data_IF_440746968849
#
_entry.id   IF_440746968849
#
_cell.length_a   1.000
_cell.length_b   1.000
_cell.length_c   1.000
_cell.angle_alpha   90.00
_cell.angle_beta   90.00
_cell.angle_gamma   90.00
#
_symmetry.space_group_name_H-M   'P 1'
#
loop_
_entity.id
_entity.type
_entity.pdbx_description
1 polymer ?
#
# COMPACT_ATOMS: atom_id res chain seq x y z
N UNK A 1 -1.03 -13.16 12.56
CA UNK A 1 -0.56 -12.61 14.12
C UNK A 1 0.28 -13.44 14.37
N UNK A 2 1.81 -12.62 14.94
CA UNK A 2 2.84 -12.68 15.44
C UNK A 2 2.68 -11.84 16.68
N UNK A 3 2.85 -13.12 17.84
CA UNK A 3 3.12 -12.36 19.20
C UNK A 3 4.75 -12.52 19.68
N UNK A 4 5.20 -11.71 20.71
CA UNK A 4 6.31 -11.40 20.64
C UNK A 4 6.08 -11.12 22.41
N UNK A 5 6.84 -12.63 23.59
CA UNK A 5 7.06 -12.27 24.64
C UNK A 5 7.57 -13.04 25.07
N UNK A 6 7.86 -12.66 26.48
CA UNK A 6 8.59 -13.82 27.68
C UNK A 6 7.58 -15.44 27.64
N UNK A 7 8.05 -16.44 28.21
CA UNK A 7 7.96 -17.62 28.04
C UNK A 7 8.10 -17.94 29.59
N UNK A 8 7.11 -18.01 30.73
CA UNK A 8 7.48 -17.72 32.19
C UNK A 8 6.91 -19.18 32.36
N UNK A 9 7.40 -19.79 33.36
CA UNK A 9 7.35 -20.89 34.17
C UNK A 9 6.18 -20.62 34.86
N UNK A 10 5.00 -20.68 35.26
CA UNK A 10 4.03 -20.71 36.23
C UNK A 10 4.39 -20.58 37.27
N UNK A 11 4.91 -21.58 37.90
CA UNK A 11 5.66 -21.86 39.36
C UNK A 11 6.73 -21.16 40.25
N UNK A 12 7.54 -21.48 39.39
CA UNK A 12 8.97 -20.03 39.52
C UNK A 12 9.14 -19.06 38.92
N UNK A 13 8.22 -18.28 38.18
CA UNK A 13 8.50 -17.14 38.13
C UNK A 13 8.99 -17.41 36.94
N UNK A 14 10.27 -17.83 36.89
CA UNK A 14 11.90 -17.84 36.07
C UNK A 14 11.27 -17.74 34.46
N UNK A 15 12.01 -17.11 33.24
CA UNK A 15 11.85 -17.00 32.12
C UNK A 15 12.94 -18.28 31.45
N UNK A 16 12.17 -19.09 30.26
CA UNK A 16 12.79 -19.67 29.91
C UNK A 16 13.62 -19.18 28.53
N UNK A 17 15.20 -19.20 28.96
CA UNK A 17 16.78 -18.28 28.64
C UNK A 17 17.24 -19.39 27.89
N UNK A 18 17.30 -18.75 26.62
CA UNK A 18 18.75 -19.37 25.59
C UNK A 18 19.72 -18.48 25.82
N UNK A 19 20.67 -18.59 26.63
CA UNK A 19 22.04 -17.80 26.75
C UNK A 19 22.92 -18.20 25.86
N UNK A 20 23.42 -19.54 25.16
CA UNK A 20 24.31 -20.04 24.42
C UNK A 20 23.90 -20.26 23.19
N UNK A 21 23.12 -19.22 22.21
CA UNK A 21 22.88 -19.42 21.11
C UNK A 21 23.09 -20.02 19.56
N UNK A 22 23.63 -20.59 19.95
CA UNK A 22 24.86 -21.77 19.09
C UNK A 22 24.39 -23.22 19.36
N UNK A 23 24.18 -23.91 20.44
CA UNK A 23 23.66 -25.37 21.22
C UNK A 23 22.25 -25.10 21.68
N UNK A 24 21.21 -25.72 20.56
CA UNK A 24 19.65 -26.22 21.11
C UNK A 24 19.72 -26.91 22.47
N UNK A 25 20.73 -27.17 22.66
CA UNK A 25 20.73 -28.58 24.07
C UNK A 25 20.41 -28.53 25.26
N UNK A 26 20.65 -26.67 25.47
CA UNK A 26 20.46 -26.22 26.93
C UNK A 26 19.97 -25.18 26.72
N UNK A 27 18.40 -25.27 26.96
CA UNK A 27 17.70 -23.99 27.56
C UNK A 27 17.55 -24.37 29.23
N UNK A 28 17.49 -23.01 29.75
CA UNK A 28 17.74 -22.95 31.16
C UNK A 28 16.52 -21.97 31.61
N UNK A 29 16.13 -22.19 32.51
CA UNK A 29 14.93 -20.94 33.60
C UNK A 29 15.68 -20.07 34.44
N UNK A 30 16.00 -18.88 34.32
CA UNK A 30 16.68 -17.88 35.01
C UNK A 30 15.62 -16.76 35.14
N UNK A 31 16.55 -15.50 36.59
CA UNK A 31 15.57 -14.92 36.54
C UNK A 31 15.70 -13.44 35.09
N UNK A 32 14.21 -12.98 35.47
CA UNK A 32 13.54 -12.22 34.35
C UNK A 32 14.56 -10.78 34.21
N UNK A 33 15.30 -10.54 33.20
CA UNK A 33 16.58 -9.45 32.66
C UNK A 33 16.32 -8.40 31.53
N UNK A 34 14.91 -9.07 31.50
CA UNK A 34 14.42 -8.31 29.74
C UNK A 34 15.88 -8.36 28.71
N UNK A 35 16.25 -9.58 28.75
CA UNK A 35 16.98 -9.52 27.67
C UNK A 35 16.96 -10.35 26.47
N UNK A 36 17.23 -10.51 25.52
CA UNK A 36 16.86 -10.91 24.33
C UNK A 36 16.82 -12.72 24.14
N UNK A 37 17.89 -12.86 25.10
CA UNK A 37 17.65 -14.52 25.50
C UNK A 37 16.34 -14.99 26.18
N UNK A 38 15.66 -14.36 26.28
CA UNK A 38 14.32 -14.29 27.43
C UNK A 38 13.28 -14.01 26.52
N UNK A 39 13.21 -13.00 25.15
CA UNK A 39 12.12 -12.91 24.31
C UNK A 39 11.94 -13.74 23.60
N UNK A 40 10.86 -14.04 23.37
CA UNK A 40 10.51 -15.63 22.12
C UNK A 40 9.79 -15.11 21.07
N UNK A 41 9.30 -15.01 19.94
CA UNK A 41 8.52 -14.73 18.64
C UNK A 41 7.95 -15.94 18.38
N UNK A 42 6.57 -16.21 18.81
CA UNK A 42 5.91 -17.28 18.14
C UNK A 42 5.48 -16.88 16.84
N UNK A 43 6.14 -17.86 16.06
CA UNK A 43 5.83 -17.50 14.06
C UNK A 43 5.26 -19.01 13.69
N UNK A 44 4.09 -18.49 13.08
CA UNK A 44 3.68 -19.94 11.87
C UNK A 44 4.72 -19.98 10.19
N UNK A 45 6.06 -19.09 10.26
CA UNK A 45 5.95 -19.13 8.92
C UNK A 45 7.29 -19.61 9.58
N UNK A 46 8.26 -20.69 8.66
CA UNK A 46 9.40 -21.34 9.25
C UNK A 46 10.11 -20.70 7.96
N UNK A 47 10.09 -20.44 6.77
CA UNK A 47 10.56 -20.76 5.76
C UNK A 47 11.02 -19.02 5.44
N UNK A 48 12.53 -18.65 5.47
CA UNK A 48 13.35 -17.48 4.70
C UNK A 48 12.88 -17.24 3.57
N UNK A 49 13.00 -16.09 2.78
CA UNK A 49 12.58 -15.73 1.94
C UNK A 49 13.92 -15.31 0.84
N UNK A 50 14.06 -15.90 -0.15
CA UNK A 50 14.65 -15.31 -0.99
C UNK A 50 14.32 -14.89 -2.24
N UNK A 51 15.34 -13.43 -2.31
CA UNK A 51 14.89 -12.23 -2.77
C UNK A 51 16.52 -11.36 -3.82
N UNK A 52 16.09 -10.57 -4.85
CA UNK A 52 16.77 -10.08 -5.57
C UNK A 52 15.81 -8.17 -4.39
N UNK A 53 16.50 -7.58 -3.65
CA UNK A 53 16.78 -6.37 -3.42
C UNK A 53 16.92 -4.95 -3.99
N UNK A 54 15.77 -4.54 -4.83
CA UNK A 54 15.38 -3.69 -5.89
C UNK A 54 15.64 -2.25 -5.34
N UNK A 55 16.76 -1.40 -5.66
CA UNK A 55 16.43 -0.37 -5.87
C UNK A 55 15.87 0.52 -7.11
N UNK A 56 15.84 1.85 -6.94
CA UNK A 56 15.55 2.86 -8.01
C UNK A 56 16.56 2.75 -9.41
N UNK A 57 16.10 3.22 -10.04
CA UNK A 57 16.72 3.12 -11.91
C UNK A 57 17.33 1.25 -12.03
N UNK A 58 16.91 0.04 -12.11
CA UNK A 58 17.27 -1.34 -11.95
C UNK A 58 18.46 -1.32 -11.14
N UNK A 59 19.17 -0.99 -10.07
CA UNK A 59 19.66 -1.39 -9.08
C UNK A 59 19.57 -2.14 -8.42
N UNK A 60 20.49 -2.82 -7.73
CA UNK A 60 19.93 -3.79 -6.73
C UNK A 60 21.39 -3.80 -5.57
N UNK A 61 20.68 -4.23 -4.69
CA UNK A 61 21.79 -4.10 -3.57
C UNK A 61 22.83 -5.87 -3.48
N UNK A 62 23.87 -5.10 -3.42
CA UNK A 62 25.01 -5.89 -3.64
C UNK A 62 25.97 -6.15 -2.33
N UNK A 63 26.64 -7.44 -2.40
CA UNK A 63 27.69 -7.43 -2.12
C UNK A 63 28.89 -7.83 -2.27
N UNK A 64 29.82 -7.39 -1.38
CA UNK A 64 31.76 -7.91 -2.01
C UNK A 64 32.55 -8.24 -1.02
N UNK A 65 33.31 -9.39 -1.07
CA UNK A 65 34.32 -9.57 -0.13
C UNK A 65 33.75 -9.89 1.16
N UNK A 66 32.44 -10.19 1.62
CA UNK A 66 32.00 -10.40 2.94
C UNK A 66 32.09 -9.09 3.74
N UNK A 67 31.95 -8.09 3.31
CA UNK A 67 31.70 -6.80 4.17
C UNK A 67 31.59 -5.54 3.72
N UNK A 68 31.66 -5.51 2.22
CA UNK A 68 30.92 -4.12 1.78
C UNK A 68 29.58 -4.48 1.03
N UNK A 69 28.99 -3.48 1.14
CA UNK A 69 27.14 -3.49 0.68
C UNK A 69 27.21 -2.33 0.15
N UNK A 70 26.62 -2.25 -1.48
CA UNK A 70 26.51 -1.27 -2.21
C UNK A 70 25.69 -1.77 -3.13
N UNK A 71 25.36 -0.94 -4.31
CA UNK A 71 24.46 -0.91 -5.41
C UNK A 71 25.13 -0.89 -6.57
N UNK A 72 24.76 -1.92 -7.41
CA UNK A 72 24.88 -1.91 -9.15
C UNK A 72 24.09 -2.18 -9.64
N UNK A 73 24.21 -2.46 -10.91
CA UNK A 73 23.18 -2.78 -11.95
C UNK A 73 22.50 -4.26 -11.98
N UNK A 74 21.06 -4.17 -11.21
CA UNK A 74 20.67 -5.52 -11.48
C UNK A 74 20.83 -6.53 -12.50
N UNK A 75 21.02 -7.63 -11.95
CA UNK A 75 21.61 -8.97 -12.77
C UNK A 75 21.48 -10.27 -11.79
N UNK A 76 20.33 -10.67 -12.74
CA UNK A 76 19.34 -12.08 -12.35
C UNK A 76 20.45 -13.19 -12.26
N UNK A 77 21.64 -13.21 -12.82
CA UNK A 77 22.59 -14.44 -12.95
C UNK A 77 23.87 -14.13 -11.73
N UNK A 78 23.82 -12.86 -11.09
CA UNK A 78 24.49 -12.26 -9.87
C UNK A 78 24.20 -13.04 -8.67
N UNK A 79 25.20 -14.23 -7.96
CA UNK A 79 24.75 -14.36 -6.61
C UNK A 79 25.08 -13.43 -5.63
N UNK A 80 26.30 -12.66 -5.92
CA UNK A 80 26.27 -11.48 -5.18
C UNK A 80 24.95 -10.74 -5.14
N UNK A 81 24.10 -10.33 -5.67
CA UNK A 81 22.77 -9.72 -5.35
C UNK A 81 21.34 -10.47 -4.80
N UNK A 82 21.84 -11.46 -4.38
CA UNK A 82 20.89 -12.48 -3.83
C UNK A 82 21.15 -12.62 -2.17
N UNK A 83 19.46 -12.56 -1.45
CA UNK A 83 19.85 -12.07 -0.37
C UNK A 83 18.47 -12.83 0.26
N UNK A 84 18.62 -13.44 1.64
CA UNK A 84 17.90 -14.50 2.40
C UNK A 84 17.14 -13.17 3.49
N UNK A 85 15.89 -13.36 3.69
CA UNK A 85 14.98 -12.60 4.56
C UNK A 85 14.91 -13.43 5.52
N UNK A 86 15.30 -13.37 7.27
CA UNK A 86 15.00 -14.30 8.06
C UNK A 86 14.09 -13.59 8.65
N UNK A 87 12.87 -14.93 9.54
CA UNK A 87 11.81 -14.00 10.15
C UNK A 87 12.12 -13.15 11.79
N UNK A 88 13.72 -13.86 11.81
CA UNK A 88 14.38 -12.57 12.68
C UNK A 88 14.96 -11.72 12.80
N UNK A 89 14.08 -10.84 11.76
CA UNK A 89 14.48 -9.53 10.89
C UNK A 89 15.70 -9.38 10.43
N UNK A 90 16.67 -10.49 10.55
CA UNK A 90 17.93 -10.39 9.40
C UNK A 90 17.72 -10.38 8.00
N UNK A 91 18.92 -9.62 7.57
CA UNK A 91 19.05 -9.58 6.25
C UNK A 91 20.55 -9.97 5.94
N UNK A 92 20.51 -11.08 4.87
CA UNK A 92 21.48 -12.21 4.83
C UNK A 92 22.16 -12.23 3.69
N UNK A 93 23.32 -12.50 2.79
CA UNK A 93 24.07 -12.88 1.43
C UNK A 93 23.56 -14.27 1.64
N UNK A 94 23.22 -14.69 0.75
CA UNK A 94 23.00 -15.71 0.24
C UNK A 94 24.13 -16.85 0.19
N UNK A 95 25.18 -16.54 -0.12
CA UNK A 95 26.36 -17.36 -0.39
C UNK A 95 27.13 -16.88 1.26
N UNK A 96 26.99 -16.14 2.29
CA UNK A 96 27.34 -16.04 3.65
C UNK A 96 26.35 -15.75 4.49
N UNK A 97 25.87 -17.24 4.99
CA UNK A 97 24.35 -16.97 5.71
C UNK A 97 24.72 -16.69 7.21
N UNK A 98 26.35 -16.73 7.61
CA UNK A 98 26.77 -16.41 9.22
C UNK A 98 27.08 -14.88 9.10
N UNK A 99 26.99 -14.08 7.59
CA UNK A 99 27.24 -12.80 7.63
C UNK A 99 25.54 -12.01 7.63
N UNK A 100 25.39 -10.72 8.11
CA UNK A 100 23.98 -9.91 8.28
C UNK A 100 24.28 -8.22 8.14
N UNK A 101 23.41 -7.82 6.73
CA UNK A 101 23.26 -6.06 7.05
C UNK A 101 23.37 -5.70 8.50
N UNK A 102 24.24 -5.03 8.01
CA UNK A 102 24.48 -3.83 9.60
C UNK A 102 24.82 -2.41 9.21
N UNK A 103 24.44 -1.95 10.22
CA UNK A 103 24.64 0.17 10.10
C UNK A 103 26.38 -0.33 10.77
N UNK A 104 27.34 0.13 9.89
CA UNK A 104 28.91 0.12 10.30
C UNK A 104 28.93 1.37 11.15
N UNK A 105 28.51 2.62 10.37
CA UNK A 105 28.93 3.40 11.58
C UNK A 105 27.52 4.33 11.41
N UNK A 106 26.90 5.28 12.61
CA UNK A 106 25.95 6.58 12.61
C UNK A 106 26.90 7.42 12.71
N UNK A 107 26.96 8.17 11.50
CA UNK A 107 27.37 9.86 11.61
C UNK A 107 25.72 10.69 11.88
N UNK A 108 26.45 11.43 13.06
CA UNK A 108 25.21 12.94 13.10
C UNK A 108 25.89 13.50 12.73
N UNK A 109 26.57 14.48 12.22
CA UNK A 109 26.78 15.29 11.17
C UNK A 109 26.60 15.15 10.01
N UNK A 110 26.17 13.92 9.01
CA UNK A 110 26.07 13.93 7.84
C UNK A 110 24.43 13.42 7.57
N UNK A 111 23.28 12.82 8.60
CA UNK A 111 22.21 11.91 8.24
C UNK A 111 22.40 10.75 7.64
N UNK A 112 23.63 10.61 7.40
CA UNK A 112 24.08 9.22 6.86
C UNK A 112 24.47 8.20 7.69
N UNK A 113 23.87 6.87 6.98
CA UNK A 113 24.28 5.43 7.74
C UNK A 113 25.68 5.16 6.70
N UNK A 114 26.23 4.32 7.13
CA UNK A 114 27.35 3.55 6.23
C UNK A 114 26.62 2.01 6.68
N UNK A 115 26.32 1.17 5.83
CA UNK A 115 25.75 0.00 5.69
C UNK A 115 27.32 -1.07 5.30
N UNK A 116 27.25 -2.71 6.14
CA UNK A 116 28.00 -3.47 5.75
C UNK A 116 27.46 -4.65 6.04
N UNK A 117 27.94 -6.09 5.43
CA UNK A 117 27.94 -7.16 5.92
C UNK A 117 28.97 -7.64 6.90
N UNK A 118 28.43 -7.62 8.31
CA UNK A 118 29.40 -8.23 9.30
C UNK A 118 28.60 -9.75 9.94
N UNK A 119 29.43 -10.52 10.97
CA UNK A 119 28.71 -11.23 11.72
C UNK A 119 27.73 -11.01 12.43
N UNK A 120 26.81 -11.44 12.16
CA UNK A 120 25.14 -11.64 12.96
C UNK A 120 25.25 -11.87 14.26
N UNK A 121 26.38 -11.83 15.11
CA UNK A 121 26.30 -11.92 16.72
C UNK A 121 27.04 -10.51 17.57
N UNK A 122 27.66 -9.88 16.47
CA UNK A 122 28.21 -8.51 16.87
C UNK A 122 27.53 -6.87 16.99
N UNK A 123 26.24 -7.15 18.04
CA UNK A 123 25.52 -5.74 18.06
C UNK A 123 24.27 -6.15 17.69
N UNK A 124 23.17 -7.28 17.96
CA UNK A 124 22.06 -7.98 17.32
C UNK A 124 20.61 -6.07 17.20
N UNK A 125 21.12 -5.44 17.55
CA UNK A 125 20.16 -4.27 17.63
C UNK A 125 20.65 -3.28 15.96
N UNK A 126 21.73 -3.57 15.63
CA UNK A 126 22.30 -2.68 14.46
C UNK A 126 22.14 -3.77 12.96
N UNK A 127 21.59 -4.81 13.09
CA UNK A 127 21.13 -5.98 12.36
C UNK A 127 19.76 -6.25 11.73
N UNK A 128 18.77 -5.87 12.44
CA UNK A 128 17.59 -5.83 12.19
C UNK A 128 16.55 -4.95 11.41
N UNK A 129 16.03 -5.37 10.24
CA UNK A 129 15.47 -4.58 9.40
C UNK A 129 14.13 -4.62 9.61
N UNK A 130 13.22 -3.81 9.42
CA UNK A 130 11.89 -3.85 8.81
C UNK A 130 11.53 -3.45 7.69
N UNK A 131 11.30 -3.95 6.66
CA UNK A 131 10.77 -3.65 5.53
C UNK A 131 9.31 -3.01 6.34
N UNK A 132 8.80 -1.57 6.03
CA UNK A 132 7.68 -0.54 6.09
C UNK A 132 6.93 -0.66 5.09
N UNK A 133 5.59 0.00 5.33
CA UNK A 133 4.56 -0.44 3.98
C UNK A 133 4.61 1.03 3.19
N UNK A 134 5.54 1.83 3.21
CA UNK A 134 5.72 2.80 2.37
C UNK A 134 7.26 2.05 1.36
N UNK A 135 7.56 1.10 1.37
CA UNK A 135 8.79 0.26 1.02
C UNK A 135 9.93 0.69 1.29
N UNK A 136 10.46 1.39 2.42
CA UNK A 136 11.16 1.48 2.75
C UNK A 136 11.96 0.49 3.85
N UNK A 137 13.15 -0.08 3.89
CA UNK A 137 13.71 -0.95 4.74
C UNK A 137 14.77 0.03 6.11
N UNK A 138 14.10 -0.31 7.13
CA UNK A 138 14.23 1.05 8.41
C UNK A 138 14.80 -0.02 9.69
N UNK A 139 16.38 0.46 10.16
CA UNK A 139 16.76 -0.34 11.46
C UNK A 139 15.62 -0.41 12.60
N UNK A 140 15.28 -1.69 12.75
CA UNK A 140 14.13 -1.71 14.29
C UNK A 140 14.48 -0.91 14.68
N UNK A 141 15.84 0.00 15.58
CA UNK A 141 16.20 0.81 16.71
C UNK A 141 16.27 2.25 16.35
N UNK A 142 16.91 2.71 15.57
CA UNK A 142 17.40 3.88 15.09
C UNK A 142 16.25 4.97 14.15
N UNK A 143 15.59 3.75 13.59
CA UNK A 143 14.33 3.93 12.87
C UNK A 143 14.53 4.91 10.96
N UNK A 144 16.51 4.92 10.95
CA UNK A 144 17.32 5.31 10.19
C UNK A 144 16.95 4.28 8.77
N UNK A 145 16.45 4.50 7.23
CA UNK A 145 16.07 4.22 6.40
C UNK A 145 17.51 3.74 5.23
N UNK A 146 17.60 2.63 4.46
CA UNK A 146 18.58 1.86 3.93
C UNK A 146 18.50 2.81 2.39
N UNK A 147 19.19 3.25 2.29
CA UNK A 147 19.26 4.85 1.14
C UNK A 147 20.54 4.84 0.77
N UNK A 148 20.64 4.48 -1.33
CA UNK A 148 21.83 4.43 -1.75
C UNK A 148 22.21 5.77 -1.97
N UNK A 149 23.18 6.45 -1.30
CA UNK A 149 23.76 7.66 -1.33
C UNK A 149 24.84 7.33 -2.80
N UNK A 150 24.33 7.69 -3.88
CA UNK A 150 25.44 8.32 -5.11
C UNK A 150 25.64 9.85 -4.94
N UNK A 151 26.83 9.75 -5.07
CA UNK A 151 27.77 11.17 -5.45
C UNK A 151 27.60 11.23 -7.13
N UNK A 152 26.79 12.48 -7.24
CA UNK A 152 26.76 13.21 -8.65
C UNK A 152 26.65 12.39 -9.68
N UNK A 153 24.97 12.35 -10.25
CA UNK A 153 24.59 12.57 -11.82
C UNK A 153 23.18 13.44 -11.57
N UNK A 154 22.56 14.33 -12.37
CA UNK A 154 21.54 15.31 -11.86
C UNK A 154 20.26 14.11 -11.94
N UNK A 155 19.68 14.36 -10.79
CA UNK A 155 18.87 13.66 -10.16
C UNK A 155 17.46 14.75 -10.83
N UNK A 156 16.63 13.80 -11.74
CA UNK A 156 15.50 14.22 -12.08
C UNK A 156 14.15 13.72 -10.96
N UNK A 157 13.64 14.71 -10.48
CA UNK A 157 12.55 14.49 -9.38
C UNK A 157 11.08 15.08 -9.51
N UNK A 158 10.08 14.40 -8.71
CA UNK A 158 8.46 15.17 -9.57
C UNK A 158 8.69 16.26 -8.01
N UNK A 159 8.36 17.38 -8.48
CA UNK A 159 8.51 18.58 -8.01
C UNK A 159 7.41 19.45 -8.20
N UNK A 160 6.96 20.29 -7.27
CA UNK A 160 5.76 20.75 -7.29
C UNK A 160 6.67 22.46 -8.05
N UNK A 161 5.69 22.92 -9.05
CA UNK A 161 6.52 24.29 -9.76
C UNK A 161 5.90 25.20 -8.87
N UNK A 162 4.80 25.25 -7.56
CA UNK A 162 4.61 25.93 -6.69
C UNK A 162 3.69 25.40 -5.93
N UNK A 163 3.14 26.17 -4.92
CA UNK A 163 2.54 25.96 -3.41
C UNK A 163 0.79 25.79 -3.44
N UNK A 164 0.52 26.46 -4.88
CA UNK A 164 -0.89 27.41 -4.53
C UNK A 164 -1.53 26.01 -6.06
N UNK A 165 -2.95 25.66 -5.41
CA UNK A 165 -3.79 24.97 -6.59
C UNK A 165 -3.80 25.95 -8.08
N UNK A 166 -3.48 24.33 -8.74
CA UNK A 166 -3.14 24.65 -10.02
C UNK A 166 -1.47 24.10 -10.57
N UNK A 167 -0.95 24.29 -9.42
CA UNK A 167 0.53 24.40 -9.93
C UNK A 167 1.04 23.46 -10.78
N UNK A 168 1.87 23.13 -11.48
CA UNK A 168 1.74 21.79 -12.41
C UNK A 168 3.19 20.98 -11.46
N UNK A 169 3.16 19.29 -12.02
CA UNK A 169 3.83 18.81 -11.13
C UNK A 169 4.67 18.83 -12.61
N UNK A 170 6.35 18.48 -12.44
CA UNK A 170 7.22 18.54 -13.63
C UNK A 170 8.53 17.82 -12.56
N UNK A 171 9.29 17.56 -13.57
CA UNK A 171 10.43 16.53 -13.39
C UNK A 171 11.30 17.73 -13.65
N UNK A 172 12.51 18.08 -11.75
CA UNK A 172 13.14 18.93 -12.05
C UNK A 172 14.74 18.39 -11.58
N UNK A 173 15.69 18.86 -11.08
CA UNK A 173 17.12 18.51 -10.95
C UNK A 173 16.88 18.99 -9.58
N UNK A 174 17.25 17.86 -8.35
CA UNK A 174 17.27 17.89 -7.55
C UNK A 174 17.84 18.57 -6.52
N UNK A 175 19.62 18.80 -7.20
CA UNK A 175 20.29 19.35 -6.10
C UNK A 175 19.92 21.02 -6.50
N UNK A 176 18.73 21.81 -6.57
CA UNK A 176 18.33 22.86 -6.98
C UNK A 176 17.18 23.31 -5.96
N UNK A 177 16.77 22.68 -5.23
CA UNK A 177 15.75 22.92 -4.98
C UNK A 177 15.59 22.43 -2.99
N UNK A 178 14.21 23.03 -3.08
CA UNK A 178 13.95 23.28 -0.91
C UNK A 178 13.16 21.54 -0.94
N UNK A 179 14.26 20.87 -0.22
CA UNK A 179 13.95 19.69 0.16
C UNK A 179 12.34 19.32 0.86
N UNK A 180 11.67 20.26 1.47
CA UNK A 180 10.36 20.05 1.33
C UNK A 180 9.11 20.26 0.28
N UNK A 181 9.78 20.38 -0.93
CA UNK A 181 8.88 20.92 -2.16
C UNK A 181 9.29 19.39 -2.99
N UNK A 182 10.07 18.34 -2.56
CA UNK A 182 10.53 17.31 -3.00
C UNK A 182 9.73 15.50 -2.25
N UNK A 183 8.78 15.99 -1.06
CA UNK A 183 8.53 15.36 0.00
C UNK A 183 7.19 15.44 -0.76
N UNK A 184 6.69 13.77 -0.58
CA UNK A 184 5.34 13.16 -0.93
C UNK A 184 4.79 12.60 -0.18
N UNK A 185 3.80 12.20 0.63
CA UNK A 185 3.11 11.53 1.79
C UNK A 185 1.88 10.58 0.85
N UNK A 186 1.89 9.40 0.66
CA UNK A 186 1.09 8.68 0.43
C UNK A 186 -0.12 7.59 1.51
N UNK A 187 -1.55 8.24 1.35
CA UNK A 187 -2.52 7.56 2.15
C UNK A 187 -2.38 6.39 1.63
N UNK A 188 -3.28 5.63 2.90
CA UNK A 188 -3.87 3.78 2.72
C UNK A 188 -5.00 4.03 1.54
N UNK A 189 -5.74 5.20 1.40
CA UNK A 189 -6.76 5.28 0.30
C UNK A 189 -5.82 5.45 -1.04
N UNK A 190 -5.03 5.85 -1.35
CA UNK A 190 -3.96 6.23 -2.41
C UNK A 190 -4.01 7.77 -2.42
N UNK A 191 -4.17 8.46 -1.84
CA UNK A 191 -4.02 10.25 -2.04
C UNK A 191 -2.33 10.21 -2.02
N UNK A 192 -1.23 10.98 -2.80
CA UNK A 192 -0.65 11.43 -2.90
C UNK A 192 -0.07 13.09 -2.42
N UNK A 193 0.04 13.41 -1.59
CA UNK A 193 -0.10 14.89 -0.91
C UNK A 193 1.16 15.36 -1.07
N UNK A 194 1.86 16.56 -1.38
CA UNK A 194 2.76 17.00 -1.78
C UNK A 194 3.02 17.71 -0.06
N UNK A 195 4.33 17.19 0.78
CA UNK A 195 4.99 18.02 2.21
C UNK A 195 4.52 19.41 2.55
N UNK A 196 5.28 20.28 1.17
CA UNK A 196 5.69 21.19 1.26
C UNK A 196 4.18 22.38 1.25
N UNK A 197 3.08 21.94 0.66
CA UNK A 197 1.70 22.35 -0.24
C UNK A 197 0.85 21.88 1.08
N UNK A 198 0.48 20.70 1.23
CA UNK A 198 -0.04 20.08 1.67
C UNK A 198 -1.59 19.60 0.23
N UNK A 199 -1.19 20.12 -1.03
CA UNK A 199 -2.08 19.84 -1.88
C UNK A 199 -1.92 18.27 -2.60
N UNK A 200 -2.59 17.48 -3.69
CA UNK A 200 -2.77 15.85 -4.00
C UNK A 200 -2.31 16.34 -5.08
N UNK A 201 -1.91 15.26 -5.53
CA UNK A 201 -1.23 15.30 -7.11
C UNK A 201 -2.67 14.73 -7.88
N UNK A 202 -2.81 15.38 -8.86
CA UNK A 202 -4.02 15.05 -9.32
C UNK A 202 -4.07 15.28 -11.20
N UNK A 203 -5.09 13.74 -11.43
CA UNK A 203 -4.68 14.40 -12.77
C UNK A 203 -6.29 14.65 -13.29
N UNK A 204 -6.16 15.87 -13.56
CA UNK A 204 -7.65 16.66 -13.68
C UNK A 204 -7.94 16.47 -15.05
N UNK A 205 -7.80 16.20 -16.13
CA UNK A 205 -8.56 15.11 -17.14
C UNK A 205 -8.13 14.27 -17.47
N UNK A 206 -8.75 13.42 -17.75
CA UNK A 206 -8.80 11.75 -18.13
C UNK A 206 -7.99 11.67 -19.99
N UNK A 207 -7.62 12.89 -20.11
CA UNK A 207 -6.67 12.50 -21.61
C UNK A 207 -5.33 12.45 -21.33
N UNK A 208 -4.73 11.32 -22.35
CA UNK A 208 -3.32 10.86 -22.51
C UNK A 208 -2.16 11.92 -22.22
N UNK A 209 -2.40 13.30 -22.34
CA UNK A 209 -1.42 14.18 -22.61
C UNK A 209 -1.70 15.40 -21.27
N UNK A 210 -2.72 15.19 -20.46
CA UNK A 210 -2.86 15.81 -19.53
C UNK A 210 -1.75 15.85 -18.34
N UNK A 211 -1.30 17.06 -18.23
CA UNK A 211 -0.38 17.43 -17.32
C UNK A 211 -0.76 16.86 -15.79
N UNK A 212 -0.29 16.60 -15.02
CA UNK A 212 -0.37 16.66 -13.40
C UNK A 212 -0.21 18.35 -12.28
N UNK A 213 -1.23 18.45 -11.95
CA UNK A 213 -1.44 19.31 -11.32
C UNK A 213 -1.52 18.84 -9.60
N UNK A 214 -1.13 20.17 -8.75
CA UNK A 214 -1.19 19.99 -7.08
C UNK A 214 -2.33 20.90 -7.28
N UNK A 215 -3.83 20.12 -6.58
CA UNK A 215 -5.08 20.55 -6.55
C UNK A 215 -5.34 20.49 -4.91
N UNK A 216 -6.52 21.12 -4.48
CA UNK A 216 -6.77 20.98 -3.42
C UNK A 216 -7.57 19.79 -2.86
N UNK A 217 -7.42 18.59 -1.59
CA UNK A 217 -7.87 17.35 -1.88
C UNK A 217 -9.24 17.32 -2.09
N UNK A 218 -9.98 16.69 -2.56
CA UNK A 218 -11.36 16.42 -2.77
C UNK A 218 -11.58 15.45 -2.78
N UNK A 219 -10.77 14.24 -2.55
CA UNK A 219 -11.05 13.08 -2.31
C UNK A 219 -11.57 12.19 -4.00
N UNK A 220 -11.37 12.97 -4.88
CA UNK A 220 -11.87 12.54 -6.01
C UNK A 220 -11.22 11.15 -6.62
N UNK A 221 -11.81 10.68 -7.57
CA UNK A 221 -10.85 9.53 -8.15
C UNK A 221 -9.58 9.61 -9.46
N UNK A 222 -9.82 11.17 -9.39
CA UNK A 222 -8.58 12.33 -9.90
C UNK A 222 -7.25 12.41 -9.59
N UNK A 223 -7.57 12.33 -8.09
CA UNK A 223 -6.62 12.20 -7.15
C UNK A 223 -5.96 10.82 -6.68
N UNK A 224 -6.39 9.80 -7.09
CA UNK A 224 -6.57 8.40 -6.48
C UNK A 224 -5.40 7.70 -6.71
N UNK A 225 -4.03 6.92 -6.42
CA UNK A 225 -3.32 6.45 -7.06
C UNK A 225 -2.49 5.07 -6.43
N UNK A 226 -2.42 4.33 -6.88
CA UNK A 226 -2.05 2.75 -6.57
C UNK A 226 -0.57 2.19 -6.91
N UNK A 227 0.17 2.24 -5.88
CA UNK A 227 1.65 1.41 -6.29
C UNK A 227 0.90 -0.10 -6.70
N UNK A 228 1.62 -0.58 -7.88
CA UNK A 228 1.27 -1.64 -8.59
C UNK A 228 2.17 -1.91 -9.59
N UNK A 229 2.82 -3.32 -9.56
CA UNK A 229 3.34 -3.70 -10.60
C UNK A 229 2.86 -4.26 -11.58
N UNK A 230 1.85 -4.90 -11.51
CA UNK A 230 0.11 -4.77 -11.84
C UNK A 230 -0.46 -3.63 -12.76
N UNK A 231 -0.13 -3.37 -14.23
CA UNK A 231 -1.19 -2.47 -14.71
C UNK A 231 -2.28 -2.45 -15.25
N UNK A 232 -2.67 -3.82 -15.76
CA UNK A 232 -3.86 -4.54 -15.62
C UNK A 232 -4.49 -4.42 -14.77
N UNK A 233 -6.18 -3.60 -15.21
CA UNK A 233 -7.43 -3.78 -14.14
C UNK A 233 -7.34 -5.17 -14.07
N UNK A 234 -8.41 -5.47 -13.35
CA UNK A 234 -8.81 -6.76 -13.03
C UNK A 234 -10.07 -6.68 -13.35
N UNK A 235 -10.97 -8.09 -14.01
CA UNK A 235 -12.11 -8.15 -14.14
C UNK A 235 -12.91 -8.88 -13.15
N UNK A 236 -14.20 -8.98 -12.57
CA UNK A 236 -14.74 -9.52 -11.64
C UNK A 236 -16.22 -10.13 -11.91
N UNK A 237 -16.94 -10.48 -11.01
CA UNK A 237 -18.11 -10.34 -10.48
C UNK A 237 -18.72 -10.15 -9.30
N UNK A 238 -19.26 -8.98 -9.07
CA UNK A 238 -19.77 -8.57 -7.59
C UNK A 238 -20.93 -8.89 -6.92
N UNK A 239 -20.59 -10.33 -6.17
CA UNK A 239 -21.74 -11.14 -5.92
C UNK A 239 -21.92 -10.35 -4.51
N UNK A 240 -23.35 -10.46 -3.96
CA UNK A 240 -24.08 -10.00 -2.73
C UNK A 240 -24.74 -11.68 -2.32
N UNK A 241 -25.81 -10.91 -1.26
CA UNK A 241 -26.46 -12.15 -0.80
C UNK A 241 -27.73 -12.51 -1.86
N UNK A 242 -27.92 -13.89 -1.50
CA UNK A 242 -29.03 -14.46 -1.71
C UNK A 242 -28.56 -14.77 -3.48
N UNK A 243 -27.63 -15.41 -3.53
CA UNK A 243 -26.96 -15.27 -5.51
C UNK A 243 -27.41 -14.06 -6.04
N UNK A 244 -27.71 -13.20 -5.69
CA UNK A 244 -27.50 -11.72 -6.91
C UNK A 244 -26.40 -11.15 -6.93
N UNK A 245 -26.36 -10.57 -8.41
CA UNK A 245 -24.40 -10.04 -8.58
C UNK A 245 -25.14 -8.66 -8.89
N UNK A 246 -24.35 -7.47 -8.87
CA UNK A 246 -24.70 -6.53 -9.15
C UNK A 246 -24.37 -6.77 -10.74
N UNK A 247 -25.17 -5.95 -11.50
CA UNK A 247 -25.63 -5.66 -13.08
C UNK A 247 -25.67 -4.53 -13.29
N UNK A 248 -25.30 -4.11 -14.85
CA UNK A 248 -25.40 -3.49 -15.58
C UNK A 248 -26.39 -3.12 -16.57
N UNK A 249 -26.91 -2.01 -16.69
CA UNK A 249 -28.26 -2.75 -17.87
C UNK A 249 -28.71 -2.20 -18.78
N UNK A 250 -27.19 -1.66 -19.23
CA UNK A 250 -26.71 -1.19 -20.61
C UNK A 250 -27.46 0.58 -20.70
N UNK A 251 -27.46 1.22 -19.64
CA UNK A 251 -27.65 2.35 -19.63
C UNK A 251 -27.16 3.48 -18.35
N UNK A 252 -28.08 4.04 -17.63
CA UNK A 252 -27.66 4.33 -16.60
C UNK A 252 -27.48 3.86 -15.01
N UNK A 253 -28.47 2.54 -15.80
CA UNK A 253 -29.04 1.65 -14.05
C UNK A 253 -27.75 0.57 -13.88
N UNK A 254 -27.94 0.65 -12.46
CA UNK A 254 -27.14 -0.44 -11.69
C UNK A 254 -27.38 -1.09 -10.38
N UNK A 255 -28.23 -2.29 -10.80
CA UNK A 255 -29.11 -2.89 -9.74
C UNK A 255 -28.26 -4.10 -9.25
N UNK A 256 -29.07 -5.23 -8.90
CA UNK A 256 -28.64 -6.43 -8.73
C UNK A 256 -29.70 -7.74 -9.41
N UNK A 257 -28.88 -8.34 -9.76
CA UNK A 257 -30.10 -9.99 -10.37
C UNK A 257 -29.54 -10.66 -10.08
N UNK A 258 -30.43 -12.10 -10.06
CA UNK A 258 -29.62 -13.50 -9.70
C UNK A 258 -28.31 -13.62 -10.93
N UNK A 259 -27.33 -14.03 -10.19
CA UNK A 259 -25.90 -14.25 -10.86
C UNK A 259 -25.76 -15.26 -12.05
N UNK A 260 -25.54 -14.98 -12.98
CA UNK A 260 -25.41 -15.66 -14.31
C UNK A 260 -23.95 -15.65 -14.91
N UNK A 261 -23.55 -16.74 -14.47
CA UNK A 261 -21.78 -16.71 -15.07
C UNK A 261 -21.74 -16.88 -16.90
N UNK A 262 -20.82 -16.36 -17.13
CA UNK A 262 -20.43 -15.21 -18.71
C UNK A 262 -21.49 -14.70 -19.17
N UNK A 263 -22.09 -13.68 -18.02
CA UNK A 263 -23.23 -12.35 -18.37
C UNK A 263 -22.02 -11.52 -18.52
N UNK A 264 -21.39 -10.68 -19.18
CA UNK A 264 -20.83 -9.47 -19.93
C UNK A 264 -21.50 -8.27 -18.78
N UNK A 265 -22.83 -8.34 -18.67
CA UNK A 265 -23.50 -7.01 -18.11
C UNK A 265 -23.52 -7.13 -16.74
N UNK A 266 -23.20 -8.46 -15.61
CA UNK A 266 -22.62 -8.69 -14.51
C UNK A 266 -20.81 -8.24 -14.36
N UNK A 267 -20.18 -8.57 -15.68
CA UNK A 267 -18.85 -8.08 -15.45
C UNK A 267 -18.32 -6.65 -15.15
N UNK A 268 -17.68 -6.54 -14.23
CA UNK A 268 -16.93 -5.28 -13.79
C UNK A 268 -15.46 -5.18 -14.23
N UNK A 269 -14.80 -3.96 -14.13
CA UNK A 269 -13.38 -4.06 -14.75
C UNK A 269 -13.18 -2.77 -13.48
N UNK A 270 -12.11 -3.31 -12.38
CA UNK A 270 -12.05 -2.72 -11.31
C UNK A 270 -10.29 -1.79 -11.76
N UNK A 271 -10.41 -0.76 -11.65
CA UNK A 271 -9.34 0.57 -12.11
C UNK A 271 -8.46 0.93 -10.36
N UNK A 272 -7.31 0.88 -11.02
CA UNK A 272 -6.56 1.29 -9.40
C UNK A 272 -6.91 2.93 -9.44
N UNK A 273 -7.53 3.69 -10.05
CA UNK A 273 -7.80 4.78 -9.21
C UNK A 273 -8.93 4.46 -8.47
N UNK A 274 -9.75 3.76 -8.56
CA UNK A 274 -10.67 3.18 -7.39
C UNK A 274 -12.17 3.19 -7.87
N UNK A 275 -11.85 3.08 -9.42
CA UNK A 275 -13.51 3.58 -10.06
C UNK A 275 -13.74 1.94 -10.83
N UNK A 276 -15.22 1.84 -10.51
CA UNK A 276 -15.62 0.08 -10.68
C UNK A 276 -16.40 0.65 -12.40
N UNK A 277 -16.12 -0.32 -13.33
CA UNK A 277 -16.21 0.48 -14.47
C UNK A 277 -17.28 -1.39 -15.46
N UNK A 278 -18.05 -0.79 -15.98
CA UNK A 278 -19.22 -1.88 -16.66
C UNK A 278 -17.97 -2.59 -17.80
N UNK A 279 -17.86 -3.73 -18.31
CA UNK A 279 -17.03 -4.35 -19.17
C UNK A 279 -17.43 -4.14 -20.14
N UNK A 280 -18.67 -3.86 -20.69
CA UNK A 280 -19.21 -2.96 -21.93
C UNK A 280 -19.28 -1.81 -21.84
N UNK A 281 -19.01 -1.40 -21.02
CA UNK A 281 -18.95 0.87 -21.30
C UNK A 281 -17.95 1.05 -20.32
N UNK A 282 -16.55 1.13 -20.79
CA UNK A 282 -15.49 1.56 -19.90
C UNK A 282 -15.16 2.91 -19.64
N UNK A 283 -16.01 3.93 -20.33
CA UNK A 283 -16.72 5.09 -20.15
C UNK A 283 -17.19 5.46 -19.32
N UNK A 284 -18.11 4.81 -18.81
CA UNK A 284 -18.77 4.89 -17.31
C UNK A 284 -18.40 4.33 -16.27
N UNK A 285 -18.54 4.84 -14.89
CA UNK A 285 -17.85 4.52 -13.90
C UNK A 285 -19.11 4.32 -12.76
N UNK A 286 -19.08 3.14 -11.87
CA UNK A 286 -20.21 3.18 -11.21
C UNK A 286 -20.02 4.31 -9.84
N UNK A 287 -21.03 5.05 -9.92
CA UNK A 287 -21.39 6.41 -8.83
C UNK A 287 -22.53 6.05 -7.86
N UNK A 288 -21.98 7.33 -6.96
CA UNK A 288 -23.40 7.65 -6.34
C UNK A 288 -24.22 8.77 -7.20
N UNK A 289 -25.29 8.77 -7.68
CA UNK A 289 -26.45 9.57 -8.57
C UNK A 289 -27.00 10.64 -7.49
N UNK A 290 -26.09 11.86 -8.14
CA UNK A 290 -26.07 12.85 -8.34
C UNK A 290 -27.34 14.14 -8.64
N UNK A 291 -28.21 14.22 -8.53
CA UNK A 291 -29.46 15.12 -9.55
C UNK A 291 -28.74 16.04 -10.59
N UNK A 292 -28.28 15.93 -11.86
CA UNK A 292 -27.19 16.77 -12.20
C UNK A 292 -28.60 18.51 -12.27
N UNK A 293 -27.32 19.19 -11.44
CA UNK A 293 -28.08 20.99 -11.39
C UNK A 293 -27.18 22.02 -10.71
N UNK A 294 -25.85 23.04 -11.45
CA UNK A 294 -24.92 23.34 -11.66
C UNK A 294 -25.03 24.06 -9.86
N UNK A 295 -24.12 23.69 -8.85
CA UNK A 295 -23.66 24.39 -8.01
C UNK A 295 -23.23 23.32 -7.26
N UNK A 296 -21.87 23.61 -6.55
CA UNK A 296 -21.08 22.08 -6.00
C UNK A 296 -21.26 22.14 -4.68
N UNK A 297 -21.96 21.76 -3.97
CA UNK A 297 -23.13 22.03 -2.74
C UNK A 297 -23.64 20.26 -2.94
N UNK A 298 -23.25 18.99 -2.40
CA UNK A 298 -23.45 17.47 -2.13
C UNK A 298 -24.40 17.78 -1.70
N UNK A 299 -26.17 18.44 -2.25
CA UNK A 299 -27.57 18.43 -1.07
C UNK A 299 -28.01 16.94 -1.36
N UNK A 300 -27.62 16.01 -0.55
CA UNK A 300 -28.42 14.84 -0.01
C UNK A 300 -29.71 15.30 0.36
N UNK A 301 -30.98 15.69 -0.47
CA UNK A 301 -32.22 15.91 -0.23
C UNK A 301 -33.12 14.56 0.48
N UNK A 302 -33.24 14.67 1.10
CA UNK A 302 -34.32 13.49 1.70
C UNK A 302 -35.27 13.50 1.45
N UNK A 303 -35.69 13.48 0.24
CA UNK A 303 -37.09 13.30 -0.35
C UNK A 303 -36.69 12.51 -1.70
N UNK A 304 -36.20 12.70 -2.03
CA UNK A 304 -35.69 11.52 -3.68
C UNK A 304 -34.62 10.42 -3.47
N UNK A 305 -35.23 9.43 -3.33
CA UNK A 305 -34.21 8.06 -3.40
C UNK A 305 -33.01 8.40 -4.09
N UNK A 306 -31.65 8.78 -3.21
CA UNK A 306 -30.50 8.32 -4.32
C UNK A 306 -30.56 7.28 -4.45
N UNK A 307 -29.66 6.54 -5.74
CA UNK A 307 -29.61 5.51 -6.07
C UNK A 307 -28.48 5.32 -6.64
N UNK A 308 -27.42 4.48 -6.57
CA UNK A 308 -26.71 4.14 -6.88
C UNK A 308 -26.61 3.40 -8.64
N UNK A 309 -25.80 4.10 -9.37
CA UNK A 309 -25.95 4.51 -11.24
C UNK A 309 -24.47 4.24 -11.89
N UNK A 310 -24.60 4.43 -13.26
CA UNK A 310 -23.17 4.29 -13.96
C UNK A 310 -23.50 5.52 -14.55
N UNK A 311 -22.67 6.88 -14.51
CA UNK A 311 -22.73 7.54 -14.98
C UNK A 311 -21.01 8.06 -16.16
N UNK A 312 -21.12 9.06 -16.41
CA UNK A 312 -19.77 9.37 -17.19
C UNK A 312 -18.21 9.06 -16.26
N UNK A 313 -17.60 8.28 -16.36
CA UNK A 313 -16.08 8.39 -15.63
C UNK A 313 -15.37 10.29 -15.31
N UNK A 314 -15.82 11.11 -16.13
CA UNK A 314 -15.35 12.31 -16.56
C UNK A 314 -16.46 13.53 -15.58
N UNK A 315 -17.36 13.21 -15.52
CA UNK A 315 -18.09 13.74 -13.75
C UNK A 315 -17.84 13.35 -12.80
N UNK A 316 -18.67 14.05 -12.07
CA UNK A 316 -18.54 14.36 -10.81
C UNK A 316 -17.48 12.89 -9.97
N UNK A 317 -16.13 13.36 -10.31
CA UNK A 317 -15.35 12.32 -9.80
C UNK A 317 -14.91 11.91 -8.14
N UNK A 318 -15.50 12.73 -7.52
CA UNK A 318 -15.73 12.08 -5.90
C UNK A 318 -16.75 11.37 -5.84
N UNK A 319 -17.41 11.23 -6.74
CA UNK A 319 -18.85 10.50 -6.50
C UNK A 319 -18.30 8.54 -6.93
N UNK A 320 -17.11 8.96 -7.65
CA UNK A 320 -16.74 7.51 -8.29
C UNK A 320 -15.68 7.06 -7.80
N UNK A 321 -15.02 6.77 -6.70
CA UNK A 321 -13.86 6.57 -5.92
C UNK A 321 -14.45 5.34 -4.84
N UNK A 322 -14.84 4.28 -5.09
CA UNK A 322 -15.25 3.23 -4.32
C UNK A 322 -13.77 2.15 -3.44
N UNK A 323 -13.86 2.27 -2.52
CA UNK A 323 -12.81 0.68 -1.70
C UNK A 323 -13.50 -0.03 -0.70
N UNK A 324 -13.01 -1.14 -1.40
CA UNK A 324 -13.24 -2.95 -1.13
C UNK A 324 -12.88 -2.99 0.40
N UNK A 325 -13.67 -2.69 1.34
CA UNK A 325 -13.48 -2.71 2.87
C UNK A 325 -13.34 -4.82 2.89
N UNK A 326 -12.25 -4.79 4.30
CA UNK A 326 -12.40 -6.13 4.94
C UNK A 326 -13.23 -6.49 5.37
N UNK A 327 -14.47 -5.55 5.83
CA UNK A 327 -15.63 -6.28 6.56
C UNK A 327 -16.66 -6.39 5.20
N UNK A 328 -15.97 -6.64 4.29
CA UNK A 328 -17.22 -6.85 2.87
C UNK A 328 -17.84 -5.72 2.74
N UNK A 329 -18.03 -4.90 2.56
CA UNK A 329 -18.83 -3.18 2.32
C UNK A 329 -18.01 -2.78 1.03
N UNK A 330 -18.10 -2.18 0.10
CA UNK A 330 -18.19 -1.21 -0.95
C UNK A 330 -18.47 0.22 -0.46
N UNK A 331 -17.16 1.01 -0.02
CA UNK A 331 -17.34 2.38 0.39
C UNK A 331 -17.34 3.25 -0.76
N UNK A 332 -17.96 4.09 -1.00
CA UNK A 332 -17.73 5.57 -1.63
C UNK A 332 -16.91 6.02 -0.93
N UNK A 333 -15.41 6.92 -1.00
CA UNK A 333 -14.43 7.79 -0.33
C UNK A 333 -15.28 8.94 0.25
N UNK A 334 -15.39 9.45 -0.49
CA UNK A 334 -16.50 11.15 0.01
C UNK A 334 -17.14 10.95 0.80
N UNK A 335 -18.41 10.25 0.25
CA UNK A 335 -19.58 10.40 1.33
C UNK A 335 -19.85 9.13 2.01
N UNK A 336 -18.86 8.28 2.11
CA UNK A 336 -18.63 7.36 3.53
C UNK A 336 -19.57 6.51 3.31
N UNK A 337 -20.45 6.59 2.76
CA UNK A 337 -21.67 5.87 1.76
C UNK A 337 -21.31 4.40 1.71
N UNK A 338 -22.02 3.07 1.83
CA UNK A 338 -21.76 1.51 0.96
C UNK A 338 -22.80 1.81 0.05
N UNK A 339 -22.30 1.18 -0.73
CA UNK A 339 -23.92 0.16 -2.10
C UNK A 339 -24.08 -0.69 -1.16
N UNK A 340 -25.36 -0.37 -0.70
CA UNK A 340 -26.52 -1.08 -0.49
C UNK A 340 -27.72 -1.38 -0.79
N UNK A 341 -27.88 -3.26 -0.94
CA UNK A 341 -29.12 -3.51 -1.51
C UNK A 341 -30.79 -3.21 -0.71
N UNK A 342 -31.10 -2.42 -1.89
CA UNK A 342 -32.79 -1.56 -1.10
C UNK A 342 -33.35 -2.96 -0.70
N UNK A 343 -33.81 -2.75 0.42
CA UNK A 343 -35.12 -3.80 1.74
C UNK A 343 -36.32 -2.95 1.14
N UNK A 344 -36.33 -1.69 0.45
CA UNK A 344 -38.08 -1.45 0.07
C UNK A 344 -37.96 -1.64 -1.65
N UNK A 345 -37.16 -1.86 -2.39
CA UNK A 345 -37.35 -1.78 -3.68
C UNK A 345 -36.39 -2.99 -4.54
N UNK A 346 -37.10 -4.02 -4.60
CA UNK A 346 -36.20 -5.16 -5.25
C UNK A 346 -35.48 -4.98 -6.47
N UNK A 347 -34.21 -5.24 -6.30
CA UNK A 347 -33.25 -5.00 -7.26
C UNK A 347 -32.27 -3.54 -7.34
N UNK A 348 -33.03 -2.76 -6.03
CA UNK A 348 -32.45 -1.42 -6.57
C UNK A 348 -30.82 -1.54 -5.77
N UNK A 349 -30.34 -0.56 -5.94
CA UNK A 349 -29.16 -0.28 -5.26
C UNK A 349 -28.86 1.29 -4.98
N UNK A 350 -28.49 1.72 -3.31
CA UNK A 350 -28.71 2.54 -2.85
C UNK A 350 -27.71 3.02 -2.04
N UNK A 351 -26.62 4.43 -2.16
CA UNK A 351 -25.98 4.43 -0.88
C UNK A 351 -26.62 4.48 0.73
N UNK A 352 -25.99 4.40 1.89
CA UNK A 352 -26.19 3.75 2.56
C UNK A 352 -25.13 4.03 3.87
N UNK A 353 -25.62 4.04 5.36
CA UNK A 353 -24.87 4.31 6.17
C UNK A 353 -24.53 2.54 6.50
N UNK A 354 -23.51 2.53 6.87
CA UNK A 354 -22.91 1.22 6.84
C UNK A 354 -23.91 0.67 8.31
N UNK A 355 -24.22 -0.79 8.52
CA UNK A 355 -24.66 -1.25 9.46
C UNK A 355 -24.30 -2.81 9.13
N UNK A 356 -23.72 -3.36 8.14
CA UNK A 356 -22.80 -4.42 8.19
C UNK A 356 -24.11 -5.55 7.98
N UNK A 357 -25.54 -5.16 8.02
CA UNK A 357 -26.32 -5.87 7.22
C UNK A 357 -25.87 -6.87 6.03
N UNK A 358 -26.56 -8.32 5.63
CA UNK A 358 -25.70 -8.96 4.79
C UNK A 358 -26.18 -8.10 3.28
N UNK A 359 -27.27 -6.97 3.17
CA UNK A 359 -27.60 -6.06 1.37
C UNK A 359 -26.35 -5.31 1.55
N UNK A 360 -25.37 -5.31 2.56
CA UNK A 360 -24.35 -4.36 2.44
C UNK A 360 -22.99 -5.20 2.17
N UNK A 361 -22.63 -6.75 2.51
CA UNK A 361 -21.66 -7.09 2.17
C UNK A 361 -21.40 -8.01 0.49
N UNK A 362 -20.25 -7.21 0.39
CA UNK A 362 -19.68 -7.92 -1.21
C UNK A 362 -18.75 -8.99 -1.76
N UNK A 363 -18.46 -9.60 -2.30
CA UNK A 363 -17.87 -10.34 -2.60
C UNK A 363 -17.29 -10.63 -4.26
N UNK A 364 -15.95 -10.04 -4.03
CA UNK A 364 -15.24 -10.69 -6.17
C UNK A 364 -15.23 -12.11 -5.74
N UNK A 365 -15.50 -12.12 -7.31
CA UNK A 365 -15.22 -13.66 -8.43
C UNK A 365 -13.99 -13.43 -9.59
N UNK A 366 -13.29 -12.95 -9.35
CA UNK A 366 -12.29 -12.65 -10.74
C UNK A 366 -12.70 -13.50 -11.90
N UNK A 367 -12.64 -13.11 -12.85
CA UNK A 367 -12.83 -13.82 -14.76
C UNK A 367 -11.22 -14.15 -14.72
#
# INVERSE_FOLDING_TARGET
MSYTGELLNAYSGLALTAKDGIDPSKLTLEERDDSSFQTWKATNKLTPIYVFIHGKNNQCISYENGYRVYTETCNSQASNQEWILFPDGTIRPIEWLDGCIEIASLSSAANTISIQAGRCSESPELHKWVFSHDGAIRNWKSQKVIDASETKAGYLAMESSGTTPGSSVVIHECETLDDTALRWAMSYTGELVNAHSGLALTAKDGTSTSKLTLEENDSSSFQTWKTTNKLTPVDAYIHGQNNQCIYYNGRYGVYTETCSKGSSTQQWRLYPDGTIRPINWLDGCIEIASLSSAENTIYIQAENTIYIQAGYCSGSPELHEWVFSNDGAIRNWKSQKVIDMSETEAGYLVPWDFHGGMNQIWTLEYV
#
